data_IF_549881943231
#
_entry.id   IF_549881943231
#
_cell.length_a   1.000
_cell.length_b   1.000
_cell.length_c   1.000
_cell.angle_alpha   90.00
_cell.angle_beta   90.00
_cell.angle_gamma   90.00
#
_symmetry.space_group_name_H-M   'P 1'
#
loop_
_entity.id
_entity.type
_entity.pdbx_description
1 polymer ?
#
# COMPACT_ATOMS: atom_id res chain seq x y z
N UNK A 1 5.52 16.15 -21.18
CA UNK A 1 5.03 14.81 -21.54
C UNK A 1 4.67 14.12 -20.48
N UNK A 2 3.22 13.81 -19.26
CA UNK A 2 2.09 13.84 -18.74
C UNK A 2 1.27 12.89 -19.96
N UNK A 3 1.24 11.69 -19.59
CA UNK A 3 0.24 11.02 -20.53
C UNK A 3 0.30 9.05 -20.40
N UNK A 4 1.51 8.78 -20.23
CA UNK A 4 1.89 7.11 -19.95
C UNK A 4 1.26 6.42 -18.84
N UNK A 5 1.06 6.68 -18.14
CA UNK A 5 0.88 5.99 -17.22
C UNK A 5 -0.92 5.71 -17.23
N UNK A 6 -1.55 6.31 -17.75
CA UNK A 6 -2.97 6.48 -17.43
C UNK A 6 -4.17 6.32 -18.71
N UNK A 7 -3.51 6.06 -19.88
CA UNK A 7 -4.79 5.47 -21.32
C UNK A 7 -4.90 4.40 -20.99
N UNK A 8 -6.31 4.09 -21.05
CA UNK A 8 -6.72 2.79 -20.88
C UNK A 8 -6.72 1.93 -22.15
N UNK A 9 -6.15 2.57 -23.29
CA UNK A 9 -6.12 2.15 -24.61
C UNK A 9 -4.89 1.19 -25.12
N UNK A 10 -4.03 1.34 -24.15
CA UNK A 10 -2.68 1.03 -24.83
C UNK A 10 -1.94 0.84 -23.08
N UNK A 11 -2.50 -0.72 -22.87
CA UNK A 11 -1.72 -1.88 -22.17
C UNK A 11 -2.49 -1.55 -20.72
N UNK A 12 -3.06 -1.24 -19.91
CA UNK A 12 -3.08 -1.12 -18.27
C UNK A 12 -4.02 -1.78 -17.93
N UNK A 13 -4.81 -2.46 -19.15
CA UNK A 13 -6.76 -2.73 -18.25
C UNK A 13 -6.07 -4.02 -17.93
N UNK A 14 -5.16 -4.55 -17.95
CA UNK A 14 -5.12 -6.07 -17.11
C UNK A 14 -3.59 -6.33 -16.20
N UNK A 15 -3.08 -5.26 -16.05
CA UNK A 15 -2.07 -5.05 -15.10
C UNK A 15 -2.37 -5.29 -13.92
N UNK A 16 -2.01 -6.04 -12.54
CA UNK A 16 -2.51 -5.97 -11.57
C UNK A 16 -1.50 -5.11 -10.80
N UNK A 17 -2.56 -4.53 -9.60
CA UNK A 17 -2.27 -2.92 -9.13
C UNK A 17 -1.95 -3.27 -7.76
N UNK A 18 -0.77 -2.58 -7.19
CA UNK A 18 -0.45 -2.87 -5.59
C UNK A 18 -0.28 -1.29 -5.08
N UNK A 19 -0.41 -1.17 -4.14
CA UNK A 19 -0.58 -0.06 -3.51
C UNK A 19 0.25 -0.25 -1.83
N UNK A 20 1.49 0.00 -1.52
CA UNK A 20 2.05 0.07 -0.21
C UNK A 20 2.07 1.21 0.56
N UNK A 21 1.76 1.07 2.12
CA UNK A 21 1.71 1.77 2.76
C UNK A 21 2.63 1.57 3.98
N UNK A 22 3.44 2.64 3.98
CA UNK A 22 4.64 2.67 4.94
C UNK A 22 4.04 3.86 6.12
N UNK A 23 3.90 3.79 7.58
CA UNK A 23 3.50 4.43 8.73
C UNK A 23 4.84 3.77 9.55
N UNK A 24 4.96 5.21 10.46
CA UNK A 24 5.29 5.22 11.91
C UNK A 24 4.88 5.49 12.91
N UNK A 25 3.54 6.18 12.47
CA UNK A 25 2.56 6.35 13.13
C UNK A 25 1.21 5.60 13.19
N UNK A 26 0.03 5.87 13.93
CA UNK A 26 -1.52 5.51 13.77
C UNK A 26 -1.88 7.00 13.01
N UNK A 27 -2.92 6.82 12.70
CA UNK A 27 -3.83 7.71 11.68
C UNK A 27 -4.88 8.51 12.75
N UNK A 28 -4.68 9.62 12.42
CA UNK A 28 -5.72 10.51 13.20
C UNK A 28 -7.16 9.78 12.97
N UNK A 29 -8.00 9.41 12.14
CA UNK A 29 -8.68 8.93 11.55
C UNK A 29 -8.87 7.48 11.29
N UNK A 30 -8.69 6.39 12.14
CA UNK A 30 -8.81 4.63 11.46
C UNK A 30 -9.81 4.37 10.94
N UNK A 31 -11.24 4.94 11.21
CA UNK A 31 -12.27 5.38 10.26
C UNK A 31 -12.49 5.34 8.81
N UNK A 32 -12.09 6.57 8.91
CA UNK A 32 -11.49 6.90 7.06
C UNK A 32 -10.40 6.26 6.48
N UNK A 33 -9.35 5.51 7.07
CA UNK A 33 -8.44 4.47 6.51
C UNK A 33 -8.74 3.78 6.06
N UNK A 34 -9.51 2.80 6.70
CA UNK A 34 -10.36 1.28 6.85
C UNK A 34 -11.56 2.09 5.80
N UNK A 35 -12.04 2.81 5.42
CA UNK A 35 -12.97 3.21 4.41
C UNK A 35 -12.19 3.32 3.16
N UNK A 36 -11.51 4.03 3.17
CA UNK A 36 -10.70 4.28 1.86
C UNK A 36 -9.91 3.01 1.44
N UNK A 37 -9.09 2.56 2.09
CA UNK A 37 -8.54 1.01 1.67
C UNK A 37 -9.77 -0.06 1.36
N UNK A 38 -10.97 0.20 1.94
CA UNK A 38 -11.74 -0.97 1.19
C UNK A 38 -12.02 -0.27 -0.06
N UNK A 39 -12.27 0.85 -0.79
CA UNK A 39 -12.72 1.51 -1.86
C UNK A 39 -11.45 1.43 -2.86
N UNK A 40 -9.96 1.13 -2.27
CA UNK A 40 -9.04 0.45 -3.48
C UNK A 40 -9.35 -0.61 -3.39
N UNK A 41 -9.84 -1.68 -2.52
CA UNK A 41 -9.99 -2.98 -2.71
C UNK A 41 -11.27 -2.96 -3.66
N UNK A 42 -12.44 -2.49 -3.69
CA UNK A 42 -13.07 -2.29 -5.33
C UNK A 42 -12.59 -2.59 -6.02
N UNK A 43 -11.02 -1.51 -6.06
CA UNK A 43 -10.55 -1.06 -7.90
C UNK A 43 -9.50 -2.56 -8.09
N UNK A 44 -9.80 -3.72 -7.53
CA UNK A 44 -8.89 -4.38 -7.55
C UNK A 44 -7.69 -3.59 -7.60
N UNK A 45 -7.11 -3.05 -6.25
CA UNK A 45 -5.78 -3.31 -5.54
C UNK A 45 -5.28 -3.90 -4.73
N UNK A 46 -4.32 -4.22 -5.05
CA UNK A 46 -3.63 -5.48 -3.56
C UNK A 46 -3.20 -4.32 -2.56
N UNK A 47 -3.24 -4.23 -1.23
CA UNK A 47 -3.15 -3.09 -0.14
C UNK A 47 -2.07 -4.28 0.84
N UNK A 48 -0.86 -3.68 0.90
CA UNK A 48 0.22 -3.66 1.79
C UNK A 48 0.36 -2.42 2.72
N UNK A 49 0.81 -3.28 4.01
CA UNK A 49 0.88 -2.29 4.71
C UNK A 49 1.90 -2.23 5.76
N UNK A 50 3.05 -1.12 6.36
CA UNK A 50 4.40 -1.50 6.44
C UNK A 50 4.45 -0.83 8.09
N UNK A 51 4.23 -0.98 9.07
CA UNK A 51 4.49 -0.35 10.25
C UNK A 51 5.98 -0.25 10.56
N UNK A 52 6.46 0.98 11.07
CA UNK A 52 7.76 0.82 11.54
C UNK A 52 7.89 1.15 12.86
N UNK A 53 8.10 0.81 14.05
CA UNK A 53 8.10 1.13 15.73
C UNK A 53 7.06 0.35 16.25
N UNK A 54 6.33 1.10 17.13
CA UNK A 54 5.29 0.43 17.69
C UNK A 54 4.11 1.11 17.29
N UNK A 55 3.33 0.05 16.75
CA UNK A 55 1.68 0.78 15.77
C UNK A 55 0.85 -0.04 16.38
N UNK A 56 -0.59 0.33 16.53
CA UNK A 56 -1.64 0.00 16.07
C UNK A 56 -2.04 -1.31 15.19
N UNK A 57 -1.89 -2.65 15.65
CA UNK A 57 -2.38 -3.43 14.59
C UNK A 57 -3.05 -3.77 13.40
N UNK A 58 -4.68 -2.97 14.59
CA UNK A 58 -6.14 -3.04 13.90
C UNK A 58 -5.63 -2.29 13.52
N UNK A 59 -5.17 -0.70 12.95
CA UNK A 59 -5.05 -0.29 11.95
C UNK A 59 -4.15 -0.77 10.30
N UNK A 60 -2.98 -0.96 11.16
CA UNK A 60 -2.15 -2.19 9.75
C UNK A 60 -2.98 -2.94 9.31
N UNK A 61 -3.82 -4.05 9.65
CA UNK A 61 -4.55 -4.86 9.68
C UNK A 61 -6.12 -3.94 8.77
N UNK A 62 -6.48 -2.83 9.16
CA UNK A 62 -7.73 -2.18 8.13
C UNK A 62 -6.91 -1.73 7.14
N UNK A 63 -6.13 -1.73 6.94
CA UNK A 63 -5.07 -1.16 5.70
C UNK A 63 -4.59 -2.23 4.73
N UNK A 64 -4.51 -3.01 5.03
CA UNK A 64 -4.06 -3.88 4.47
C UNK A 64 -5.20 -5.13 3.69
N UNK A 65 -4.99 -5.93 2.88
CA UNK A 65 -5.98 -7.06 2.70
C UNK A 65 -6.14 -8.24 3.24
N UNK A 66 -5.10 -8.82 3.78
CA UNK A 66 -4.94 -9.52 4.59
C UNK A 66 -3.54 -9.77 5.55
N UNK A 67 -3.53 -10.87 6.68
CA UNK A 67 -2.41 -10.66 7.59
C UNK A 67 -1.27 -10.66 7.09
N UNK A 68 -1.08 -11.56 6.00
CA UNK A 68 0.43 -11.78 5.21
C UNK A 68 0.63 -10.81 4.41
N UNK A 69 -0.35 -9.64 3.96
CA UNK A 69 0.43 -8.20 3.37
C UNK A 69 0.34 -7.02 4.44
N UNK A 70 0.57 -7.39 5.85
CA UNK A 70 0.88 -6.45 6.81
C UNK A 70 2.52 -7.19 7.46
N UNK A 71 3.33 -5.82 7.80
CA UNK A 71 4.72 -5.98 7.83
C UNK A 71 4.72 -5.38 9.15
N UNK A 72 5.24 -5.47 10.21
CA UNK A 72 5.35 -4.72 11.34
C UNK A 72 6.95 -5.07 11.69
N UNK A 73 7.64 -3.73 11.64
CA UNK A 73 9.55 -3.69 11.49
C UNK A 73 9.74 -2.72 12.48
N UNK A 74 10.54 -2.78 13.11
CA UNK A 74 11.58 -2.11 14.07
C UNK A 74 11.65 -0.74 13.64
N UNK A 75 12.76 -1.19 12.65
CA UNK A 75 13.26 0.68 12.48
C UNK A 75 12.73 0.21 10.93
N UNK A 76 13.38 1.50 10.06
CA UNK A 76 13.12 1.42 8.44
C UNK A 76 14.46 1.04 7.76
N UNK A 77 15.56 0.50 8.74
CA UNK A 77 16.21 0.07 8.16
C UNK A 77 16.24 -1.09 7.76
N UNK A 78 15.28 -2.08 8.35
CA UNK A 78 14.52 -3.57 7.84
C UNK A 78 14.02 -3.31 6.59
N UNK A 79 13.51 -2.00 5.90
CA UNK A 79 12.81 -2.10 4.83
C UNK A 79 13.74 -2.44 3.92
N UNK A 80 14.94 -2.81 3.92
CA UNK A 80 15.49 -3.43 2.89
C UNK A 80 15.58 -4.80 2.70
N UNK A 81 15.46 -5.25 3.76
CA UNK A 81 15.25 -6.56 4.11
C UNK A 81 13.62 -7.04 3.57
N UNK A 82 12.61 -6.36 3.93
CA UNK A 82 11.16 -6.33 3.51
C UNK A 82 11.63 -6.23 1.95
N UNK A 83 12.46 -5.41 1.02
CA UNK A 83 12.34 -4.96 0.05
C UNK A 83 12.41 -6.12 -0.62
N UNK A 84 13.53 -7.39 -0.48
CA UNK A 84 13.43 -8.29 -1.19
C UNK A 84 12.36 -9.30 -1.50
N UNK A 85 11.79 -9.39 -0.10
CA UNK A 85 9.87 -9.78 -0.34
C UNK A 85 8.90 -9.25 -1.25
N UNK A 86 8.96 -8.27 -0.89
CA UNK A 86 7.51 -6.91 -1.56
C UNK A 86 8.40 -7.11 -3.26
N UNK A 87 9.44 -7.17 -3.57
CA UNK A 87 9.73 -7.18 -5.41
C UNK A 87 9.79 -8.27 -5.52
N UNK A 88 9.92 -9.36 -4.56
CA UNK A 88 9.60 -10.40 -5.37
C UNK A 88 7.87 -10.81 -5.41
N UNK A 89 7.27 -10.83 -4.72
CA UNK A 89 5.50 -10.97 -4.69
C UNK A 89 5.60 -9.58 -5.86
N UNK A 90 6.14 -8.51 -6.34
CA UNK A 90 5.85 -8.07 -7.26
C UNK A 90 6.23 -7.77 -8.47
N UNK A 91 7.78 -8.66 -8.62
CA UNK A 91 8.62 -8.91 -9.94
C UNK A 91 7.56 -10.31 -10.50
N UNK A 92 7.17 -11.00 -9.65
CA UNK A 92 6.50 -12.21 -10.17
C UNK A 92 5.31 -12.19 -10.73
N UNK A 93 4.06 -10.97 -10.80
CA UNK A 93 2.87 -10.56 -11.15
C UNK A 93 3.48 -9.22 -11.95
N UNK A 94 3.44 -8.94 -13.15
CA UNK A 94 3.67 -7.48 -13.33
C UNK A 94 2.64 -6.77 -13.22
N UNK A 95 3.15 -5.72 -12.01
CA UNK A 95 1.96 -4.51 -11.37
C UNK A 95 2.26 -3.24 -11.74
N UNK A 96 1.37 -2.28 -11.74
CA UNK A 96 2.09 -0.97 -11.71
C UNK A 96 1.55 -0.43 -10.43
N UNK A 97 2.65 0.43 -9.95
CA UNK A 97 2.59 0.68 -8.92
C UNK A 97 2.23 2.30 -8.54
N UNK A 98 0.98 2.02 -8.09
CA UNK A 98 0.38 3.55 -7.28
C UNK A 98 0.76 3.52 -5.91
N UNK A 99 2.37 4.59 -6.34
CA UNK A 99 3.11 4.93 -5.16
C UNK A 99 2.18 6.58 -5.29
N UNK A 100 1.75 6.87 -4.03
CA UNK A 100 1.41 8.25 -3.69
C UNK A 100 -0.37 8.79 -3.97
N UNK A 101 -0.83 8.19 -3.19
CA UNK A 101 -2.15 7.91 -2.85
C UNK A 101 -2.61 8.73 -1.35
N UNK A 102 -1.46 7.64 -0.18
CA UNK A 102 -2.15 7.76 1.10
C UNK A 102 -1.28 8.26 2.51
N UNK A 103 0.04 8.91 1.81
CA UNK A 103 0.99 10.07 2.21
C UNK A 103 -0.32 11.59 2.55
N UNK A 104 -1.07 11.79 1.89
CA UNK A 104 -1.90 12.34 1.81
C UNK A 104 -3.44 12.12 2.91
N UNK A 105 -3.71 10.90 3.27
CA UNK A 105 -4.56 10.63 4.05
C UNK A 105 -4.36 10.27 5.56
N UNK A 106 -3.08 9.97 5.57
CA UNK A 106 -2.70 10.11 7.15
C UNK A 106 -1.90 11.54 7.35
N UNK A 107 -1.87 12.17 6.35
CA UNK A 107 -1.15 13.43 7.40
C UNK A 107 -2.32 14.56 6.93
N UNK A 108 -3.33 14.66 5.78
CA UNK A 108 -4.33 16.20 6.00
C UNK A 108 -5.32 15.54 6.56
N UNK A 109 -5.32 15.56 8.16
CA UNK A 109 -6.56 16.57 8.84
C UNK A 109 -5.79 16.42 10.76
#
# INVERSE_FOLDING_TARGET
>A
TQGFLTSPQLGARNVPKILIVITDGQSNNIARTITEADNLRKKNITLLSVGVGALNQIELLGIAENEKNVFNVKTFSVLDTIRGEITQRVCDGKFIFYFCIFTFIVHLY
#
